data_IF_146240407047
#
_entry.id   IF_146240407047
#
_cell.length_a   1.000
_cell.length_b   1.000
_cell.length_c   1.000
_cell.angle_alpha   90.00
_cell.angle_beta   90.00
_cell.angle_gamma   90.00
#
_symmetry.space_group_name_H-M   'P 1'
#
loop_
_entity.id
_entity.type
_entity.pdbx_description
1 polymer ?
#
# COMPACT_ATOMS: atom_id res chain seq x y z
N UNK A 1 -7.28 0.82 -10.96
CA UNK A 1 -8.55 -0.45 -11.04
C UNK A 1 -8.75 -1.26 -9.94
N UNK A 2 -7.77 -1.81 -9.01
CA UNK A 2 -8.73 -2.84 -7.80
C UNK A 2 -8.79 -1.57 -6.51
N UNK A 3 -8.60 -0.57 -6.62
CA UNK A 3 -9.21 0.74 -5.74
C UNK A 3 -10.11 0.96 -6.02
N UNK A 4 -10.26 1.40 -7.29
CA UNK A 4 -11.77 1.75 -7.95
C UNK A 4 -12.76 0.71 -7.53
N UNK A 5 -12.44 -0.54 -8.31
CA UNK A 5 -13.48 -1.64 -8.03
C UNK A 5 -14.13 -2.14 -6.64
N UNK A 6 -12.98 -1.63 -5.74
CA UNK A 6 -13.69 -1.43 -4.11
C UNK A 6 -14.72 -0.39 -3.67
N UNK A 7 -15.00 0.24 -4.91
CA UNK A 7 -16.12 1.30 -4.29
C UNK A 7 -17.26 1.01 -5.19
N UNK A 8 -17.62 -0.35 -5.95
CA UNK A 8 -18.79 -0.66 -6.93
C UNK A 8 -18.99 -1.64 -5.98
N UNK A 9 -20.20 -2.00 -5.14
CA UNK A 9 -20.76 -3.20 -5.02
C UNK A 9 -20.67 -4.24 -5.34
N UNK A 10 -20.90 -4.70 -6.17
CA UNK A 10 -21.00 -5.67 -6.78
C UNK A 10 -19.32 -6.62 -7.04
N UNK A 11 -18.13 -5.72 -7.10
CA UNK A 11 -17.22 -5.64 -7.29
C UNK A 11 -15.91 -5.62 -5.95
N UNK A 12 -16.57 -5.26 -4.97
CA UNK A 12 -16.13 -4.77 -3.77
C UNK A 12 -15.90 -6.35 -3.24
N UNK A 13 -16.58 -7.25 -2.82
CA UNK A 13 -15.77 -8.32 -2.46
C UNK A 13 -14.32 -8.79 -2.69
N UNK A 14 -15.00 -9.07 -4.01
CA UNK A 14 -13.47 -10.01 -5.05
C UNK A 14 -12.18 -8.55 -5.07
N UNK A 15 -12.77 -7.11 -5.25
CA UNK A 15 -11.50 -6.35 -5.13
C UNK A 15 -10.70 -6.07 -3.66
N UNK A 16 -11.35 -6.54 -2.67
CA UNK A 16 -10.60 -6.93 -1.06
C UNK A 16 -9.87 -7.79 -1.24
N UNK A 17 -10.47 -8.90 -1.90
CA UNK A 17 -9.49 -10.21 -2.15
C UNK A 17 -8.42 -10.26 -2.45
N UNK A 18 -8.24 -9.84 -3.98
CA UNK A 18 -7.23 -9.00 -4.89
C UNK A 18 -6.30 -8.39 -4.27
N UNK A 19 -6.89 -7.61 -3.86
CA UNK A 19 -5.80 -6.51 -2.84
C UNK A 19 -4.96 -6.71 -1.79
N UNK A 20 -6.07 -8.03 -0.86
CA UNK A 20 -5.04 -8.29 0.31
C UNK A 20 -4.43 -9.48 -0.49
N UNK A 21 -4.31 -10.72 -1.28
CA UNK A 21 -3.54 -11.24 -2.03
C UNK A 21 -2.42 -10.03 -2.68
N UNK A 22 -2.18 -9.19 -3.27
CA UNK A 22 -1.25 -8.58 -3.74
C UNK A 22 -0.49 -8.17 -3.02
N UNK A 23 -0.51 -7.41 -1.45
CA UNK A 23 -0.22 -7.00 -0.67
C UNK A 23 0.43 -8.34 0.31
N UNK A 24 -0.07 -9.47 0.09
CA UNK A 24 1.08 -10.81 0.30
C UNK A 24 2.30 -11.10 -0.13
N UNK A 25 2.35 -11.08 -1.66
CA UNK A 25 2.56 -11.29 -3.06
C UNK A 25 4.16 -10.12 -2.36
N UNK A 26 3.47 -8.67 -2.30
CA UNK A 26 4.76 -7.86 -1.91
C UNK A 26 5.71 -8.31 -0.84
N UNK A 27 4.93 -8.51 0.07
CA UNK A 27 5.73 -9.43 1.65
C UNK A 27 6.13 -10.56 1.10
N UNK A 28 5.71 -11.46 0.65
CA UNK A 28 6.85 -12.63 0.26
C UNK A 28 7.57 -12.92 -0.55
N UNK A 29 7.83 -11.18 -1.35
CA UNK A 29 9.01 -10.91 -2.24
C UNK A 29 9.65 -10.22 -1.68
N UNK A 30 9.61 -9.46 -0.50
CA UNK A 30 10.49 -8.79 0.85
C UNK A 30 11.10 -7.45 0.29
N UNK A 31 9.55 -7.06 -0.27
CA UNK A 31 9.70 -5.58 -0.45
C UNK A 31 9.30 -4.88 0.22
N UNK A 32 10.16 -3.50 0.43
CA UNK A 32 9.99 -2.53 1.30
C UNK A 32 8.88 -1.24 1.31
N UNK A 33 8.66 -0.68 2.13
CA UNK A 33 7.74 0.34 2.15
C UNK A 33 7.93 1.39 1.11
N UNK A 34 9.48 1.74 0.85
CA UNK A 34 9.87 2.59 -0.15
C UNK A 34 9.72 1.77 -1.46
N UNK A 35 9.80 0.79 -1.35
CA UNK A 35 9.75 -0.29 -2.63
C UNK A 35 8.80 -0.32 -3.35
N UNK A 36 7.56 -0.37 -2.70
CA UNK A 36 5.53 -0.45 -2.56
C UNK A 36 5.50 1.33 -3.16
N UNK A 37 6.14 2.31 -2.83
CA UNK A 37 5.56 3.24 -2.80
C UNK A 37 5.86 3.82 -4.22
N UNK A 38 7.10 3.16 -5.07
CA UNK A 38 7.59 3.59 -6.14
C UNK A 38 7.00 2.75 -7.25
N UNK A 39 6.67 1.56 -6.51
CA UNK A 39 5.75 0.34 -7.77
C UNK A 39 4.34 0.83 -7.35
N UNK A 40 3.68 1.78 -6.68
CA UNK A 40 2.40 2.41 -7.20
C UNK A 40 2.90 4.03 -7.35
N UNK A 41 3.90 4.28 -8.03
CA UNK A 41 4.18 5.63 -8.56
C UNK A 41 4.10 6.76 -7.61
N UNK A 42 3.65 6.59 -6.44
CA UNK A 42 3.69 7.51 -5.40
C UNK A 42 4.60 8.56 -5.09
N UNK A 43 5.64 8.55 -5.95
CA UNK A 43 6.78 9.30 -5.61
C UNK A 43 6.81 10.38 -6.77
N UNK A 44 6.08 10.01 -7.81
CA UNK A 44 5.15 10.95 -9.13
C UNK A 44 3.97 11.67 -9.06
N UNK A 45 2.88 11.63 -7.72
CA UNK A 45 2.07 11.78 -7.34
C UNK A 45 2.22 13.51 -6.84
N UNK A 46 3.23 13.87 -6.59
CA UNK A 46 3.25 15.37 -5.78
C UNK A 46 2.14 15.63 -4.96
N UNK A 47 1.47 17.20 -5.16
CA UNK A 47 0.88 17.36 -4.18
C UNK A 47 -0.43 16.72 -4.25
N UNK A 48 -0.74 15.57 -5.19
CA UNK A 48 -1.79 15.16 -4.98
C UNK A 48 -1.57 13.57 -4.38
N UNK A 49 -0.79 13.24 -4.10
CA UNK A 49 -0.35 12.30 -2.92
C UNK A 49 -1.34 11.80 -1.78
N UNK A 50 -1.67 12.61 -1.04
CA UNK A 50 -2.56 11.84 -0.03
C UNK A 50 -4.42 12.44 -0.53
N UNK A 51 -4.52 12.09 -1.54
CA UNK A 51 -5.71 12.57 -2.43
C UNK A 51 -5.60 10.75 -3.37
N UNK A 52 -4.93 10.10 -3.79
CA UNK A 52 -4.34 8.98 -4.14
C UNK A 52 -4.95 7.69 -3.36
N UNK A 53 -5.93 6.81 -3.73
CA UNK A 53 -6.48 5.09 -3.29
C UNK A 53 -5.43 4.92 -3.10
N UNK A 54 -4.46 4.95 -3.85
CA UNK A 54 -2.95 3.61 -3.68
C UNK A 54 -2.54 4.49 -2.46
N UNK A 55 -1.98 5.88 -2.00
CA UNK A 55 -1.82 6.10 -0.43
C UNK A 55 -2.25 4.84 0.34
N UNK A 56 -3.68 4.78 0.61
CA UNK A 56 -4.09 4.38 1.46
C UNK A 56 -3.47 2.68 1.36
N UNK A 57 -3.38 1.93 0.12
CA UNK A 57 -3.22 1.14 0.29
C UNK A 57 -2.05 0.53 0.32
N UNK A 58 -0.86 1.62 0.10
CA UNK A 58 0.47 1.98 0.88
C UNK A 58 0.57 2.05 2.18
N UNK A 59 -0.13 2.89 2.99
CA UNK A 59 -0.30 3.12 4.03
C UNK A 59 -0.73 1.77 4.97
N UNK A 60 -1.35 0.84 4.36
CA UNK A 60 -2.36 -0.39 4.67
C UNK A 60 -0.75 -1.49 4.76
N UNK A 61 -0.18 -1.27 3.94
CA UNK A 61 0.91 -1.93 3.58
C UNK A 61 2.02 -2.19 4.34
N UNK A 62 2.50 -0.81 5.18
CA UNK A 62 3.37 -0.85 5.93
C UNK A 62 2.75 -1.23 7.53
N UNK A 63 1.47 -1.24 7.56
CA UNK A 63 1.50 -1.18 8.91
C UNK A 63 1.33 -2.71 9.04
N UNK A 64 1.04 -3.76 7.88
CA UNK A 64 1.21 -5.48 7.53
C UNK A 64 2.38 -5.63 7.90
N UNK A 65 3.54 -5.01 7.48
CA UNK A 65 4.51 -5.12 7.62
C UNK A 65 5.28 -5.03 8.87
N UNK A 66 4.89 -3.70 9.25
CA UNK A 66 5.52 -3.52 10.82
C UNK A 66 4.81 -4.10 11.83
N UNK A 67 3.31 -5.00 11.55
CA UNK A 67 2.78 -5.89 12.71
C UNK A 67 3.42 -7.19 12.31
N UNK A 68 4.12 -7.56 11.43
CA UNK A 68 4.66 -9.22 10.77
C UNK A 68 6.50 -8.84 11.74
N UNK A 69 6.78 -7.90 11.54
CA UNK A 69 7.90 -7.14 12.12
C UNK A 69 8.41 -6.22 13.21
N UNK A 70 7.88 -6.36 14.24
CA UNK A 70 7.55 -5.12 15.07
C UNK A 70 9.07 -4.86 15.69
N UNK A 71 10.40 -5.61 15.42
CA UNK A 71 11.57 -5.04 15.85
C UNK A 71 12.24 -4.17 14.62
N UNK A 72 11.66 -4.03 13.39
CA UNK A 72 12.18 -3.14 12.60
C UNK A 72 11.08 -2.34 11.89
N UNK A 73 10.04 -2.48 13.22
CA UNK A 73 8.92 -1.01 12.64
C UNK A 73 9.41 -0.16 11.83
N UNK A 74 9.02 0.76 10.79
CA UNK A 74 9.28 1.66 9.77
C UNK A 74 8.12 2.63 10.27
N UNK A 75 8.43 4.07 10.25
CA UNK A 75 8.07 5.10 10.42
C UNK A 75 7.27 5.50 9.18
N UNK A 76 6.29 5.59 9.02
CA UNK A 76 5.62 6.30 7.93
C UNK A 76 6.56 7.92 7.42
N UNK A 77 6.17 8.51 8.40
CA UNK A 77 6.87 9.91 8.46
C UNK A 77 8.15 9.99 7.78
N UNK A 78 9.02 8.96 8.08
CA UNK A 78 10.61 8.50 7.69
C UNK A 78 10.34 8.23 6.25
N UNK A 79 9.63 7.58 5.34
CA UNK A 79 9.33 7.34 4.40
C UNK A 79 9.04 8.16 3.92
N UNK A 80 8.19 9.31 4.14
CA UNK A 80 7.40 10.17 3.30
C UNK A 80 8.65 11.73 3.28
N UNK A 81 9.52 11.37 4.25
CA UNK A 81 10.77 12.61 4.37
C UNK A 81 11.77 12.24 3.77
N UNK A 82 11.84 11.67 2.94
CA UNK A 82 13.01 11.21 2.09
C UNK A 82 12.52 11.67 0.52
#
# INVERSE_FOLDING_TARGET
MVATAKKVPNTEGLAILLQAQQRRVWMDAGKSGDDVFKLLKLDESGTKLFNSPLFTTWTSYVDDINRNNRNKAVSLVSLLAK
#
